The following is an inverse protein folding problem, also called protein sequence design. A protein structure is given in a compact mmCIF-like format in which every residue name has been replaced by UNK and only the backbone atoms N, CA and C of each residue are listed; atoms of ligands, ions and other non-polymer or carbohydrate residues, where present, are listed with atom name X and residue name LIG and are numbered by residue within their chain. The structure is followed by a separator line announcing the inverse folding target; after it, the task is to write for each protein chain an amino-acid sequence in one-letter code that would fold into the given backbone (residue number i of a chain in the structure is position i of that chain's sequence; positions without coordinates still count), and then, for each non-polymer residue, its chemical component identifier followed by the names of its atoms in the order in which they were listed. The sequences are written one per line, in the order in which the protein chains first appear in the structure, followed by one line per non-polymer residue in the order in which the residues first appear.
data_IF_492255031511
#
_entry.id   IF_492255031511
#
_cell.length_a   1.000
_cell.length_b   1.000
_cell.length_c   1.000
_cell.angle_alpha   90.00
_cell.angle_beta   90.00
_cell.angle_gamma   90.00
#
_symmetry.space_group_name_H-M   'P 1'
#
loop_
_entity.id
_entity.type
_entity.pdbx_description
1 polymer ?
#
# COMPACT_ATOMS: atom_id res chain seq x y z
N UNK A 1 15.61 -15.57 -5.74
CA UNK A 1 15.31 -16.42 -5.13
C UNK A 1 13.91 -15.81 -4.84
N UNK A 2 12.99 -16.57 -4.92
CA UNK A 2 11.60 -15.68 -5.17
C UNK A 2 11.12 -15.68 -3.48
N UNK A 3 11.04 -14.41 -3.35
CA UNK A 3 10.46 -13.64 -1.65
C UNK A 3 9.11 -14.53 -1.44
N UNK A 4 8.45 -15.26 -2.16
CA UNK A 4 6.88 -15.67 -2.16
C UNK A 4 6.92 -16.73 -0.47
N UNK A 5 8.36 -17.11 -0.34
CA UNK A 5 8.25 -18.20 0.97
C UNK A 5 8.43 -17.59 1.95
N UNK A 6 8.67 -15.96 2.23
CA UNK A 6 8.51 -14.84 3.18
C UNK A 6 7.40 -14.11 3.56
N UNK A 7 6.08 -14.31 2.27
CA UNK A 7 4.84 -13.87 2.20
C UNK A 7 3.95 -14.22 3.19
N UNK A 8 3.36 -14.00 3.66
CA UNK A 8 2.28 -14.20 4.35
C UNK A 8 1.26 -14.93 3.72
N UNK A 9 0.50 -15.99 3.93
CA UNK A 9 0.31 -17.08 3.56
C UNK A 9 -1.07 -15.97 2.47
N UNK A 10 -2.24 -15.30 2.89
CA UNK A 10 -2.83 -14.60 2.82
C UNK A 10 -2.65 -13.42 1.55
N UNK A 11 -1.47 -13.08 1.26
CA UNK A 11 -0.57 -12.35 0.31
C UNK A 11 -0.76 -12.31 -0.79
N UNK A 12 -2.20 -11.10 -1.46
CA UNK A 12 -2.46 -11.43 -2.89
C UNK A 12 -0.73 -11.54 -3.97
N UNK A 13 0.57 -11.15 -3.97
CA UNK A 13 1.40 -10.61 -4.29
C UNK A 13 2.30 -11.63 -4.04
N UNK A 14 1.99 -13.45 -3.39
CA UNK A 14 2.84 -14.60 -3.72
C UNK A 14 2.59 -14.62 -4.80
N UNK A 15 1.52 -14.57 -5.59
CA UNK A 15 1.44 -14.47 -7.14
C UNK A 15 2.58 -13.39 -7.83
N UNK A 16 3.40 -13.08 -8.69
CA UNK A 16 3.90 -12.19 -9.48
C UNK A 16 2.68 -11.35 -10.46
N UNK A 17 2.17 -10.07 -10.39
CA UNK A 17 1.31 -9.51 -11.28
C UNK A 17 1.64 -9.89 -12.72
N UNK A 18 0.61 -10.13 -13.83
CA UNK A 18 1.47 -10.27 -15.24
C UNK A 18 0.94 -8.66 -15.38
N UNK A 19 2.13 -8.30 -15.82
CA UNK A 19 2.78 -6.97 -16.49
C UNK A 19 2.20 -7.12 -17.45
N UNK A 20 1.87 -7.86 -18.49
CA UNK A 20 1.18 -7.66 -19.93
C UNK A 20 -0.16 -7.22 -19.78
N UNK A 21 -0.99 -8.01 -18.72
CA UNK A 21 -2.61 -7.68 -18.49
C UNK A 21 -2.45 -6.58 -17.48
N UNK A 22 -1.41 -5.79 -16.74
CA UNK A 22 -1.80 -4.73 -16.20
C UNK A 22 -1.16 -3.50 -17.13
N UNK A 23 0.21 -3.74 -18.05
CA UNK A 23 -0.07 -2.74 -19.03
C UNK A 23 -1.21 -2.48 -19.57
N UNK A 24 -2.00 -3.31 -20.38
CA UNK A 24 -3.31 -3.53 -20.82
C UNK A 24 -4.76 -2.57 -20.29
N UNK A 25 -4.63 -2.85 -18.96
CA UNK A 25 -5.37 -2.09 -17.81
C UNK A 25 -5.43 -0.73 -17.23
N UNK A 26 -3.53 -0.26 -17.48
CA UNK A 26 -3.31 1.03 -17.36
C UNK A 26 -1.89 0.95 -17.84
N UNK A 27 -2.53 1.89 -19.40
CA UNK A 27 -1.95 2.24 -20.55
C UNK A 27 -0.41 3.25 -19.90
N UNK A 28 -0.43 3.75 -19.05
CA UNK A 28 0.60 5.07 -18.50
C UNK A 28 1.45 3.85 -17.91
N UNK A 29 1.57 2.72 -17.69
CA UNK A 29 2.68 1.85 -17.21
C UNK A 29 3.53 1.62 -18.89
N UNK A 30 3.36 2.20 -19.61
CA UNK A 30 3.87 1.64 -20.82
C UNK A 30 4.94 2.85 -20.42
N UNK A 31 5.61 3.65 -20.10
CA UNK A 31 6.36 5.38 -20.27
C UNK A 31 7.49 4.65 -19.24
N UNK A 32 6.87 3.70 -18.34
CA UNK A 32 8.25 2.84 -17.36
C UNK A 32 8.29 1.30 -17.74
N UNK A 33 7.87 1.08 -18.96
CA UNK A 33 8.12 -0.36 -19.00
C UNK A 33 9.07 -0.94 -20.36
N UNK A 34 9.65 -1.89 -20.74
CA UNK A 34 10.22 -2.69 -21.64
C UNK A 34 9.49 -3.56 -22.16
N UNK A 35 9.28 -4.14 -23.06
CA UNK A 35 9.26 -5.20 -24.06
C UNK A 35 10.38 -6.15 -24.53
N UNK A 36 10.01 -7.14 -23.65
CA UNK A 36 11.33 -8.36 -24.63
C UNK A 36 11.21 -8.65 -25.59
N UNK A 37 12.24 -9.70 -26.45
CA UNK A 37 11.80 -9.87 -27.34
C UNK A 37 11.05 -11.25 -27.75
N UNK A 38 10.07 -11.49 -26.58
CA UNK A 38 9.66 -12.49 -26.41
C UNK A 38 8.19 -11.93 -26.13
N UNK A 39 7.80 -10.77 -26.18
CA UNK A 39 6.54 -9.80 -25.91
C UNK A 39 6.58 -10.02 -25.19
N UNK A 40 7.58 -9.94 -23.81
CA UNK A 40 7.05 -10.16 -22.17
C UNK A 40 7.62 -8.37 -21.86
N UNK A 41 6.31 -8.03 -21.11
CA UNK A 41 6.79 -6.21 -20.46
C UNK A 41 7.89 -7.09 -19.17
N UNK A 42 8.39 -5.91 -19.01
CA UNK A 42 9.55 -5.82 -18.18
C UNK A 42 9.71 -4.34 -17.82
N UNK A 43 9.82 -4.41 -15.79
CA UNK A 43 10.14 -3.01 -15.42
C UNK A 43 11.01 -3.20 -14.63
N UNK A 44 11.79 -2.17 -14.90
CA UNK A 44 13.63 -2.05 -14.15
C UNK A 44 12.99 -1.30 -12.49
N UNK A 45 12.82 -2.37 -11.86
CA UNK A 45 12.77 -1.85 -10.22
C UNK A 45 13.84 -0.99 -9.63
N UNK A 46 14.97 -0.67 -10.10
CA UNK A 46 15.84 0.46 -9.73
C UNK A 46 15.26 1.65 -10.26
N UNK A 47 14.56 1.94 -11.20
CA UNK A 47 13.98 3.31 -11.69
C UNK A 47 12.42 3.63 -10.56
N UNK A 48 13.04 4.44 -9.84
CA UNK A 48 12.11 4.82 -9.02
C UNK A 48 10.72 5.73 -9.51
N UNK A 49 10.81 6.21 -10.45
CA UNK A 49 9.78 6.58 -11.06
C UNK A 49 8.79 5.34 -11.83
N UNK A 50 9.35 4.40 -12.40
CA UNK A 50 8.94 2.93 -12.61
C UNK A 50 8.28 2.41 -11.24
N UNK A 51 8.84 2.08 -10.18
CA UNK A 51 8.21 1.99 -8.92
C UNK A 51 6.80 2.61 -8.16
N UNK A 52 7.43 4.19 -8.60
CA UNK A 52 5.99 5.18 -7.82
C UNK A 52 4.97 4.47 -8.75
N UNK A 53 4.93 4.91 -10.05
CA UNK A 53 3.68 4.33 -11.40
C UNK A 53 3.17 3.10 -10.71
N UNK A 54 4.10 2.06 -10.36
CA UNK A 54 3.45 0.72 -10.13
C UNK A 54 2.80 0.97 -8.95
N UNK A 55 3.49 1.37 -7.67
CA UNK A 55 2.65 0.87 -6.48
C UNK A 55 1.66 1.58 -6.53
N UNK A 56 1.17 2.99 -7.43
CA UNK A 56 -0.03 4.01 -7.29
C UNK A 56 -1.25 2.74 -8.23
N UNK A 57 -0.28 2.40 -9.26
CA UNK A 57 -1.37 1.07 -10.11
C UNK A 57 -1.98 0.05 -9.51
N UNK A 58 -1.08 -0.48 -8.58
CA UNK A 58 -1.38 -1.58 -7.62
C UNK A 58 -2.14 -1.08 -6.28
N UNK A 59 -1.98 -0.33 -5.65
CA UNK A 59 -2.90 0.36 -4.75
C UNK A 59 -4.35 0.73 -5.55
N UNK A 60 -4.24 0.90 -6.51
CA UNK A 60 -5.46 1.20 -7.32
C UNK A 60 -6.42 0.48 -7.39
N UNK A 61 -5.72 -0.53 -8.30
CA UNK A 61 -6.23 -1.68 -9.01
C UNK A 61 -7.31 -2.69 -7.80
N UNK A 62 -5.98 -2.98 -7.06
CA UNK A 62 -5.74 -3.88 -5.46
C UNK A 62 -6.61 -3.87 -4.36
N UNK A 63 -6.89 -2.44 -4.43
CA UNK A 63 -7.45 -1.97 -2.67
C UNK A 63 -8.30 -0.83 -3.35
N UNK A 64 -8.36 -0.38 -4.50
CA UNK A 64 -9.23 1.02 -4.19
C UNK A 64 -8.55 1.96 -4.01
N UNK A 65 -7.18 2.35 -3.64
CA UNK A 65 -6.49 3.61 -2.90
C UNK A 65 -5.70 4.47 -4.12
N UNK A 66 -6.06 5.31 -3.85
CA UNK A 66 -5.80 6.86 -5.27
C UNK A 66 -4.47 7.17 -4.45
N UNK A 67 -3.00 6.97 -4.39
CA UNK A 67 -2.22 7.31 -3.35
C UNK A 67 -1.35 7.85 -4.22
N UNK A 68 -0.83 9.93 -3.80
CA UNK A 68 0.48 10.13 -4.48
C UNK A 68 1.34 9.81 -3.27
N UNK A 69 3.18 10.01 -4.45
CA UNK A 69 3.94 9.79 -3.80
C UNK A 69 4.76 10.66 -3.89
N UNK A 70 5.27 11.74 -3.13
CA UNK A 70 6.03 13.36 -3.71
C UNK A 70 7.50 12.26 -3.90
N UNK A 71 8.00 13.37 -5.15
CA UNK A 71 9.56 12.93 -5.14
C UNK A 71 10.30 13.07 -4.25
N UNK A 72 11.65 12.48 -4.14
CA UNK A 72 12.42 12.33 -2.84
C UNK A 72 11.78 11.66 -1.62
N UNK A 73 10.67 11.16 -1.46
CA UNK A 73 9.83 10.61 -0.38
C UNK A 73 10.23 9.14 -0.80
N UNK A 74 9.92 8.09 0.87
CA UNK A 74 9.86 6.67 0.31
C UNK A 74 9.09 6.07 -0.39
N UNK A 75 9.48 5.63 -1.56
CA UNK A 75 8.35 4.67 -2.42
C UNK A 75 7.94 3.35 -1.55
N UNK A 76 6.58 3.18 -1.25
CA UNK A 76 6.71 1.68 -0.17
C UNK A 76 6.73 0.27 -1.12
N UNK A 77 7.21 -0.66 -0.43
CA UNK A 77 7.19 -1.84 -1.25
C UNK A 77 5.92 -2.56 -0.84
N UNK A 78 4.86 -2.34 -1.67
CA UNK A 78 3.60 -2.80 -1.24
C UNK A 78 3.15 -4.74 -1.14
N UNK A 79 4.41 -5.44 -1.44
CA UNK A 79 4.16 -6.46 -0.89
C UNK A 79 4.36 -6.50 0.58
N UNK A 80 5.71 -5.97 0.80
CA UNK A 80 6.19 -5.99 2.22
C UNK A 80 5.05 -5.26 3.21
N UNK A 81 4.60 -3.96 3.07
CA UNK A 81 3.75 -3.46 3.75
C UNK A 81 2.16 -4.27 4.28
N UNK A 82 1.81 -5.17 3.00
CA UNK A 82 0.64 -5.76 3.38
C UNK A 82 1.03 -6.93 3.86
N UNK A 83 2.37 -8.10 3.82
CA UNK A 83 2.65 -8.62 4.84
C UNK A 83 2.61 -8.07 6.29
N UNK A 84 3.06 -7.18 6.84
CA UNK A 84 2.58 -6.54 8.09
C UNK A 84 0.96 -6.64 8.31
N UNK A 85 0.58 -5.68 7.64
CA UNK A 85 -1.21 -5.43 7.72
C UNK A 85 -1.55 -6.90 7.91
N UNK A 86 -1.47 -7.93 7.03
CA UNK A 86 -1.99 -8.79 7.40
C UNK A 86 -1.34 -10.08 8.52
N UNK A 87 -0.24 -9.55 9.02
CA UNK A 87 -0.21 -10.17 10.64
C UNK A 87 -0.47 -9.70 11.84
N UNK A 88 -0.36 -8.55 11.52
CA UNK A 88 -1.71 -7.57 12.36
C UNK A 88 -2.86 -8.22 12.36
N UNK A 89 -3.83 -8.23 11.72
CA UNK A 89 -4.50 -9.05 11.39
C UNK A 89 -4.35 -10.60 12.13
N UNK A 90 -3.85 -11.60 11.72
CA UNK A 90 -3.19 -12.70 12.68
C UNK A 90 -3.33 -12.41 14.12
N UNK A 91 -2.82 -11.66 14.75
CA UNK A 91 -2.48 -11.33 15.92
C UNK A 91 -3.76 -10.69 16.60
N UNK A 92 -4.76 -10.01 15.86
CA UNK A 92 -5.64 -9.57 16.25
C UNK A 92 -6.78 -10.80 16.38
N UNK A 93 -6.80 -11.71 15.56
CA UNK A 93 -7.73 -13.15 15.47
C UNK A 93 -6.72 -14.23 16.62
N UNK A 94 -5.74 -13.71 16.85
CA UNK A 94 -4.90 -14.85 18.29
C UNK A 94 -5.34 -14.31 19.15
N UNK A 95 -5.76 -12.95 19.56
CA UNK A 95 -5.91 -12.69 20.77
C UNK A 95 -7.62 -12.55 20.54
N UNK A 96 -8.13 -12.99 19.79
CA UNK A 96 -9.71 -13.16 20.29
C UNK A 96 -10.63 -11.57 20.00
N UNK A 97 -9.92 -10.54 19.53
CA UNK A 97 -10.62 -9.35 19.48
C UNK A 97 -11.07 -9.41 18.36
N UNK A 98 -11.27 -9.70 17.51
CA UNK A 98 -12.76 -9.98 16.47
C UNK A 98 -13.87 -10.32 16.64
N UNK A 99 -14.39 -10.95 17.80
CA UNK A 99 -15.26 -11.84 18.50
C UNK A 99 -15.82 -10.55 19.83
N UNK A 100 -14.54 -9.98 20.45
CA UNK A 100 -15.14 -9.03 21.52
C UNK A 100 -14.84 -7.27 21.77
N UNK A 101 -14.52 -6.84 20.25
CA UNK A 101 -13.93 -6.09 20.52
C UNK A 101 -15.01 -5.72 18.86
N UNK A 102 -15.41 -4.09 19.00
CA UNK A 102 -16.01 -3.90 17.47
C UNK A 102 -15.53 -3.02 16.72
N UNK A 103 -14.34 -2.15 17.06
CA UNK A 103 -13.30 -1.21 16.86
C UNK A 103 -11.87 -0.90 17.28
N UNK A 104 -10.82 -1.19 16.40
CA UNK A 104 -9.63 -0.94 16.88
C UNK A 104 -9.04 -0.39 16.27
N UNK A 105 -8.17 0.78 17.60
CA UNK A 105 -7.02 1.76 17.12
C UNK A 105 -6.06 1.32 17.31
N UNK A 106 -5.35 1.94 15.70
CA UNK A 106 -4.23 1.36 15.52
C UNK A 106 -3.20 2.90 15.59
N UNK A 107 -1.66 2.97 16.29
CA UNK A 107 -0.69 4.16 15.97
C UNK A 107 0.01 3.45 14.96
N UNK A 108 0.59 4.24 13.65
CA UNK A 108 2.05 4.02 13.02
C UNK A 108 2.57 5.03 13.26
N UNK A 109 3.81 4.98 14.01
CA UNK A 109 5.02 6.04 14.22
C UNK A 109 5.61 6.18 12.95
N UNK A 110 6.19 7.21 12.16
CA UNK A 110 6.64 7.62 10.84
C UNK A 110 5.88 7.43 9.83
N UNK A 111 4.74 7.30 9.45
CA UNK A 111 3.85 7.01 8.70
C UNK A 111 4.22 7.11 7.19
N UNK A 112 4.95 8.36 7.11
CA UNK A 112 5.68 8.78 5.76
C UNK A 112 4.29 9.72 4.84
N UNK A 113 5.05 10.14 4.04
CA UNK A 113 4.41 11.20 2.60
C UNK A 113 2.80 10.15 2.22
N UNK A 114 3.42 8.30 2.21
CA UNK A 114 2.14 7.70 1.36
C UNK A 114 1.39 7.58 2.63
N UNK A 115 1.07 7.17 3.75
CA UNK A 115 0.63 7.22 4.98
C UNK A 115 0.21 5.43 4.99
N UNK A 116 0.70 4.61 4.30
CA UNK A 116 0.75 3.23 3.93
C UNK A 116 -0.36 2.51 4.34
N UNK A 117 0.36 2.09 5.77
CA UNK A 117 0.14 1.32 6.63
C UNK A 117 -1.55 1.44 7.31
N UNK A 118 -2.08 3.10 7.76
CA UNK A 118 -3.06 3.24 7.80
C UNK A 118 -4.01 3.17 6.87
N UNK A 119 -3.82 3.40 5.34
CA UNK A 119 -4.09 3.37 4.29
C UNK A 119 -4.95 1.89 4.29
N UNK A 120 -3.60 0.97 3.93
CA UNK A 120 -4.11 -0.55 3.53
C UNK A 120 -5.08 -1.29 5.09
N UNK A 121 -4.31 -0.97 5.89
CA UNK A 121 -5.71 -0.90 7.07
C UNK A 121 -6.63 -0.93 7.26
N UNK A 122 -6.99 0.36 6.49
CA UNK A 122 -8.73 0.55 6.81
C UNK A 122 -9.72 0.42 5.89
N UNK A 123 -8.50 0.27 4.28
CA UNK A 123 -8.97 -0.51 3.11
C UNK A 123 -9.05 -2.07 2.94
N UNK A 124 -8.46 -2.80 4.14
CA UNK A 124 -8.88 -4.28 4.31
C UNK A 124 -9.54 -4.50 5.35
N UNK A 125 -9.71 -3.80 6.08
CA UNK A 125 -10.92 -3.50 7.59
C UNK A 125 -11.58 -2.16 7.69
N UNK A 126 -12.30 -1.80 6.71
CA UNK A 126 -12.68 -0.17 6.72
C UNK A 126 -13.88 -0.26 7.95
N UNK A 127 -14.61 -0.95 8.28
CA UNK A 127 -15.69 -0.94 9.38
C UNK A 127 -15.18 -1.17 10.82
N UNK A 128 -13.62 -1.56 10.93
CA UNK A 128 -13.19 -2.01 12.34
C UNK A 128 -12.06 -1.15 12.95
N UNK A 129 -10.96 -1.00 11.58
CA UNK A 129 -9.58 -0.01 12.01
C UNK A 129 -9.72 1.34 12.13
N UNK A 130 -9.34 1.97 13.48
CA UNK A 130 -9.18 3.36 12.92
C UNK A 130 -7.58 3.45 13.52
N UNK A 131 -6.82 4.25 12.50
CA UNK A 131 -5.74 4.85 12.30
C UNK A 131 -5.24 6.11 12.69
N UNK A 132 -3.84 6.14 13.63
CA UNK A 132 -3.49 7.51 14.16
C UNK A 132 -2.35 7.24 13.13
N UNK A 133 -1.51 8.20 11.91
CA UNK A 133 -0.67 8.20 11.95
C UNK A 133 0.15 9.12 12.48
N UNK A 134 1.63 9.12 12.61
CA UNK A 134 2.14 10.12 13.26
C UNK A 134 3.49 10.12 12.50
N UNK A 135 3.82 11.57 11.94
CA UNK A 135 4.92 12.06 11.14
C UNK A 135 5.28 13.25 11.41
N UNK A 136 6.80 13.53 12.10
CA UNK A 136 7.30 14.60 11.80
C UNK A 136 7.66 15.67 11.04
N UNK A 137 7.98 14.74 9.44
CA UNK A 137 7.90 15.97 8.63
C UNK A 137 6.79 16.46 8.01
N UNK A 138 6.83 17.75 7.96
CA UNK A 138 5.76 18.36 7.59
C UNK A 138 5.09 17.91 6.13
N UNK A 139 5.51 18.49 5.43
CA UNK A 139 5.77 17.92 3.97
C UNK A 139 4.78 16.65 3.52
N UNK A 140 5.54 15.64 4.75
CA UNK A 140 5.47 14.03 4.92
C UNK A 140 3.93 14.23 5.17
N UNK A 141 3.52 14.85 6.23
CA UNK A 141 2.40 15.28 6.67
C UNK A 141 0.89 15.62 6.00
N UNK A 142 1.59 16.68 5.19
CA UNK A 142 0.66 17.62 3.74
C UNK A 142 -0.03 16.32 3.38
N UNK A 143 1.45 15.61 2.74
CA UNK A 143 0.91 14.03 1.78
C UNK A 143 0.37 13.55 2.29
N UNK A 144 0.40 12.96 3.69
CA UNK A 144 -0.32 11.91 4.25
C UNK A 144 -1.46 12.34 3.89
N UNK A 145 -2.01 13.52 5.02
CA UNK A 145 -3.30 14.04 4.79
C UNK A 145 -4.12 14.10 3.26
N UNK A 146 -3.12 14.32 2.38
CA UNK A 146 -3.78 14.90 1.02
C UNK A 146 -4.09 13.17 0.73
N UNK A 147 -3.51 12.11 0.91
CA UNK A 147 -3.70 10.64 0.40
C UNK A 147 -4.87 10.29 1.14
N UNK A 148 -5.24 10.76 2.97
CA UNK A 148 -6.05 10.17 3.34
C UNK A 148 -7.74 10.96 3.18
N UNK A 149 -7.59 12.04 2.36
CA UNK A 149 -8.93 12.98 2.29
C UNK A 149 -9.09 12.47 0.60
N UNK A 150 -8.39 12.25 -0.27
CA UNK A 150 -8.49 11.45 -1.47
C UNK A 150 -9.27 10.30 -1.65
N UNK A 151 -9.09 9.15 -0.50
CA UNK A 151 -9.58 8.10 -0.40
C UNK A 151 -11.03 8.10 0.30
N UNK A 152 -11.17 9.27 1.07
CA UNK A 152 -12.49 9.66 1.90
C UNK A 152 -12.22 8.90 3.05
N UNK A 153 -11.06 8.89 3.31
CA UNK A 153 -10.76 7.88 4.85
C UNK A 153 -10.86 8.72 5.97
N UNK A 154 -10.66 10.19 6.23
CA UNK A 154 -10.99 10.85 6.80
C UNK A 154 -11.57 10.49 8.17
N UNK A 155 -12.76 10.01 8.29
CA UNK A 155 -13.64 9.21 9.54
C UNK A 155 -12.63 8.11 10.31
N UNK A 156 -11.38 7.44 9.40
CA UNK A 156 -10.85 6.48 9.61
C UNK A 156 -9.64 6.60 9.90
N UNK A 157 -8.69 7.76 9.55
CA UNK A 157 -6.80 7.83 9.37
C UNK A 157 -7.44 9.38 9.62
N UNK A 158 -6.52 9.59 10.85
CA UNK A 158 -6.22 10.61 11.02
C UNK A 158 -4.60 11.03 11.12
N UNK A 159 -4.11 11.69 10.78
CA UNK A 159 -2.58 12.16 10.39
C UNK A 159 -2.03 13.26 11.64
N UNK A 160 -1.37 13.28 12.62
CA UNK A 160 -0.70 14.21 13.35
C UNK A 160 0.53 14.39 13.37
N UNK A 161 1.14 15.64 13.98
CA UNK A 161 2.81 15.88 13.17
C UNK A 161 3.30 15.64 14.99
#
# INVERSE_FOLDING_TARGET
MSMSKFMHPRNIYRQKPDFNALVKQFPELREVTTVDLNGRVKLDFKNREALQLLTRVLLRRDFGLEVELPAGKLVPTLPLRLNYVLWLEDVEEALGWRRNRAELRGLDIGCGASCIYPLLGVARNRSRWKMVGLEKVRDSVESARGNVERNGLTGNVRVVE
#
